data_IF_815827868589
#
_entry.id   IF_815827868589
#
_cell.length_a   1.000
_cell.length_b   1.000
_cell.length_c   1.000
_cell.angle_alpha   90.00
_cell.angle_beta   90.00
_cell.angle_gamma   90.00
#
_symmetry.space_group_name_H-M   'P 1'
#
loop_
_entity.id
_entity.type
_entity.pdbx_description
1 polymer ?
#
# COMPACT_ATOMS: atom_id res chain seq x y z
N UNK A 1 -9.50 -15.79 20.10
CA UNK A 1 -8.91 -14.25 19.54
C UNK A 1 -9.53 -12.98 20.04
N UNK A 2 -8.80 -12.07 20.43
CA UNK A 2 -9.01 -10.46 20.82
C UNK A 2 -9.89 -9.71 19.64
N UNK A 3 -10.90 -9.37 20.38
CA UNK A 3 -12.00 -8.85 19.58
C UNK A 3 -11.40 -7.41 19.04
N UNK A 4 -10.54 -7.07 19.54
CA UNK A 4 -9.63 -5.41 18.66
C UNK A 4 -9.16 -6.17 17.90
N UNK A 5 -8.33 -7.30 17.83
CA UNK A 5 -7.22 -7.70 16.69
C UNK A 5 -8.72 -8.49 15.13
N UNK A 6 -9.64 -8.75 15.87
CA UNK A 6 -10.87 -9.31 14.88
C UNK A 6 -10.72 -8.06 14.16
N UNK A 7 -11.66 -7.01 15.02
CA UNK A 7 -11.60 -5.74 14.16
C UNK A 7 -11.02 -5.23 13.14
N UNK A 8 -9.16 -5.37 13.77
CA UNK A 8 -8.49 -4.92 12.93
C UNK A 8 -8.22 -5.71 11.41
N UNK A 9 -8.08 -6.71 11.77
CA UNK A 9 -8.09 -8.02 10.03
C UNK A 9 -9.17 -7.64 9.62
N UNK A 10 -10.78 -7.25 10.16
CA UNK A 10 -11.67 -7.16 9.11
C UNK A 10 -11.45 -6.01 8.24
N UNK A 11 -11.02 -4.50 9.23
CA UNK A 11 -10.88 -3.68 8.60
C UNK A 11 -9.52 -3.33 7.20
N UNK A 12 -8.37 -4.12 7.75
CA UNK A 12 -7.78 -4.41 6.43
C UNK A 12 -7.32 -5.12 5.47
N UNK A 13 -8.72 -6.62 5.73
CA UNK A 13 -9.40 -7.16 4.45
C UNK A 13 -10.16 -6.61 3.89
N UNK A 14 -11.01 -5.48 4.13
CA UNK A 14 -11.54 -4.08 3.48
C UNK A 14 -11.54 -3.69 2.87
N UNK A 15 -10.20 -2.96 3.48
CA UNK A 15 -9.30 -2.74 2.27
C UNK A 15 -8.30 -2.67 1.33
N UNK A 16 -7.73 -4.25 1.26
CA UNK A 16 -7.37 -4.69 0.53
C UNK A 16 -7.92 -5.57 -0.57
N UNK A 17 -9.03 -5.75 -0.11
CA UNK A 17 -10.38 -6.04 -1.16
C UNK A 17 -10.23 -5.11 -2.08
N UNK A 18 -10.92 -3.95 -1.36
CA UNK A 18 -10.94 -2.58 -2.23
C UNK A 18 -9.82 -2.24 -3.31
N UNK A 19 -8.64 -2.17 -2.50
CA UNK A 19 -7.40 -1.99 -3.93
C UNK A 19 -7.26 -3.14 -4.68
N UNK A 20 -8.03 -4.53 -4.92
CA UNK A 20 -8.23 -5.25 -5.31
C UNK A 20 -9.05 -5.25 -6.53
N UNK A 21 -10.11 -4.62 -6.09
CA UNK A 21 -11.17 -4.61 -7.01
C UNK A 21 -11.63 -2.84 -7.44
N UNK A 22 -10.38 -2.38 -7.21
CA UNK A 22 -9.72 -1.08 -8.01
C UNK A 22 -11.18 -0.10 -7.55
N UNK A 23 -12.16 -0.44 -6.35
CA UNK A 23 -13.02 0.51 -5.29
C UNK A 23 -12.41 1.12 -4.68
N UNK A 24 -11.74 2.73 -4.70
CA UNK A 24 -10.94 3.56 -4.03
C UNK A 24 -11.55 3.80 -3.15
N UNK A 25 -12.95 4.07 -3.45
CA UNK A 25 -13.89 4.98 -2.05
C UNK A 25 -14.10 3.91 -0.93
N UNK A 26 -13.85 2.71 -1.11
CA UNK A 26 -14.24 1.56 -0.18
C UNK A 26 -12.72 1.65 0.73
N UNK A 27 -11.75 1.90 -0.04
CA UNK A 27 -10.14 1.90 0.47
C UNK A 27 -10.07 3.02 1.40
N UNK A 28 -10.34 4.42 0.81
CA UNK A 28 -10.53 5.45 1.52
C UNK A 28 -11.53 5.19 2.92
N UNK A 29 -12.44 4.71 3.03
CA UNK A 29 -13.37 4.60 4.09
C UNK A 29 -12.79 3.84 5.12
N UNK A 30 -11.96 3.14 4.68
CA UNK A 30 -11.18 2.49 5.84
C UNK A 30 -10.22 3.24 7.01
N UNK A 31 -10.09 4.58 6.38
CA UNK A 31 -8.95 5.64 7.18
C UNK A 31 -9.71 6.36 8.14
N UNK A 32 -9.69 7.25 9.25
CA UNK A 32 -10.29 8.29 9.37
C UNK A 32 -10.60 9.19 8.31
N UNK A 33 -11.75 9.84 8.79
CA UNK A 33 -12.23 10.93 7.39
C UNK A 33 -11.39 12.68 7.93
N UNK A 34 -10.32 12.58 8.81
CA UNK A 34 -9.57 13.75 9.22
C UNK A 34 -8.36 13.69 8.89
N UNK A 35 -7.48 14.83 9.28
CA UNK A 35 -6.69 15.43 9.43
C UNK A 35 -5.10 14.51 9.95
N UNK A 36 -5.60 13.08 10.85
CA UNK A 36 -4.84 12.13 11.17
C UNK A 36 -4.69 11.25 10.55
N UNK A 37 -5.69 11.11 9.26
CA UNK A 37 -5.02 9.78 8.38
C UNK A 37 -3.75 10.49 7.24
N UNK A 38 -2.55 9.37 7.59
CA UNK A 38 -1.78 9.41 6.77
C UNK A 38 -1.15 8.86 5.82
N UNK A 39 -0.26 8.26 4.72
CA UNK A 39 0.01 7.27 4.12
C UNK A 39 1.76 7.68 4.22
N UNK A 40 2.81 6.79 4.67
CA UNK A 40 3.91 6.99 5.12
C UNK A 40 4.73 5.77 4.06
N UNK A 41 5.24 6.55 2.97
CA UNK A 41 6.37 5.91 1.83
C UNK A 41 7.79 5.87 2.37
N UNK A 42 8.25 4.85 3.25
CA UNK A 42 9.60 4.79 3.99
C UNK A 42 10.75 5.21 2.27
N UNK A 43 10.51 4.49 1.49
CA UNK A 43 11.21 4.21 0.73
C UNK A 43 12.24 5.46 -0.20
N UNK A 44 10.88 6.10 0.04
CA UNK A 44 10.57 7.48 -0.91
C UNK A 44 10.79 9.06 -0.39
N UNK A 45 10.88 8.67 1.37
CA UNK A 45 11.01 9.57 2.51
C UNK A 45 9.34 10.74 2.37
N UNK A 46 8.48 10.49 1.88
CA UNK A 46 7.21 10.51 1.49
C UNK A 46 6.08 10.60 2.87
N UNK A 47 5.38 11.52 3.07
CA UNK A 47 3.83 11.22 4.20
C UNK A 47 3.18 11.85 3.54
N UNK A 48 2.18 11.77 2.96
CA UNK A 48 0.65 11.67 2.33
C UNK A 48 -0.46 11.61 3.97
N UNK A 49 -0.48 13.37 4.23
CA UNK A 49 -1.14 13.59 5.67
C UNK A 49 -2.39 14.18 5.11
N UNK A 50 -3.19 13.80 5.93
CA UNK A 50 -4.81 14.26 6.02
C UNK A 50 -5.44 12.97 5.22
N UNK A 51 -7.19 12.85 5.41
CA UNK A 51 -7.27 12.07 4.25
C UNK A 51 -7.34 12.42 2.70
N UNK A 52 -7.09 13.64 2.72
CA UNK A 52 -7.10 13.79 0.97
C UNK A 52 -5.54 13.95 0.85
N UNK A 53 -4.20 13.82 1.59
CA UNK A 53 -3.37 13.21 0.96
C UNK A 53 -3.05 11.74 1.00
N UNK A 54 -3.89 10.95 1.88
CA UNK A 54 -4.42 9.55 1.79
C UNK A 54 -5.21 9.17 -0.04
N UNK A 55 -5.78 10.43 -0.22
CA UNK A 55 -6.60 9.96 -1.74
C UNK A 55 -5.80 10.55 -2.57
N UNK A 56 -4.81 11.68 -2.63
CA UNK A 56 -4.37 12.07 -3.13
C UNK A 56 -2.94 10.89 -4.00
N UNK A 57 -2.48 9.72 -2.75
CA UNK A 57 -1.18 8.95 -2.88
C UNK A 57 -2.16 7.07 -4.01
N UNK A 58 -3.26 7.52 -3.49
CA UNK A 58 -3.86 6.20 -4.08
C UNK A 58 -4.03 6.83 -5.64
N UNK A 59 -4.66 8.27 -5.53
CA UNK A 59 -5.00 8.50 -6.99
C UNK A 59 -3.50 8.64 -8.22
N UNK A 60 -2.48 8.73 -7.71
CA UNK A 60 -1.44 8.35 -8.23
C UNK A 60 -1.15 6.74 -8.43
N UNK A 61 -1.35 6.34 -7.30
CA UNK A 61 -1.00 4.28 -7.76
C UNK A 61 -1.88 4.02 -9.00
N UNK A 62 -3.31 4.18 -8.70
CA UNK A 62 -4.44 3.97 -9.69
C UNK A 62 -4.09 4.41 -10.65
N UNK A 63 -3.59 5.65 -11.09
CA UNK A 63 -2.99 5.93 -12.25
C UNK A 63 -1.92 5.27 -13.00
N UNK A 64 -0.98 5.15 -12.13
CA UNK A 64 0.35 4.19 -12.31
C UNK A 64 0.34 2.72 -12.53
N UNK A 65 -0.46 2.21 -11.76
CA UNK A 65 -0.91 0.62 -11.72
C UNK A 65 -2.23 0.55 -11.72
N UNK A 66 -3.25 0.85 -12.94
CA UNK A 66 -4.96 0.73 -13.42
C UNK A 66 -4.88 -0.94 -13.24
N UNK A 67 -4.21 -1.95 -13.43
CA UNK A 67 -4.15 -3.00 -13.67
C UNK A 67 -3.59 -4.28 -11.66
N UNK A 68 -3.20 -2.93 -11.14
CA UNK A 68 -3.05 -3.23 -9.19
C UNK A 68 -3.82 -4.66 -8.88
N UNK A 69 -2.80 -5.28 -8.52
CA UNK A 69 -2.99 -6.67 -7.98
C UNK A 69 -2.25 -6.45 -5.88
N UNK A 70 -3.07 -7.43 -5.63
CA UNK A 70 -2.00 -7.06 -3.74
C UNK A 70 -2.46 -8.80 -3.84
N UNK A 71 -1.73 -9.48 -3.00
CA UNK A 71 -1.21 -11.01 -2.91
C UNK A 71 -0.82 -10.66 -1.76
N UNK A 72 -2.01 -11.34 -0.47
CA UNK A 72 -1.09 -11.43 1.07
C UNK A 72 -0.41 -12.29 1.04
N UNK A 73 0.88 -12.31 1.53
CA UNK A 73 1.94 -13.96 1.78
C UNK A 73 1.95 -14.08 3.36
N UNK A 74 1.61 -13.12 4.22
CA UNK A 74 1.46 -13.69 6.04
C UNK A 74 0.90 -12.41 6.48
N UNK A 75 0.37 -12.57 7.57
CA UNK A 75 -0.14 -11.97 8.16
C UNK A 75 0.52 -11.68 10.04
N UNK A 76 0.06 -10.28 10.61
CA UNK A 76 1.01 -10.39 11.75
C UNK A 76 0.09 -9.58 12.69
N UNK A 77 -0.46 -9.81 13.55
CA UNK A 77 -1.61 -8.32 14.33
C UNK A 77 -1.48 -8.57 15.68
N UNK A 78 -0.99 -7.50 16.14
CA UNK A 78 -1.23 -7.03 17.78
C UNK A 78 -1.99 -6.00 18.01
N UNK A 79 -2.78 -5.93 18.99
CA UNK A 79 -3.72 -5.07 19.05
C UNK A 79 -3.11 -3.38 19.23
N UNK A 80 -3.69 -2.67 18.37
CA UNK A 80 -2.82 -1.38 17.79
C UNK A 80 -1.89 -1.39 16.27
N UNK A 81 -1.67 -2.31 16.09
CA UNK A 81 -1.17 -2.48 15.08
C UNK A 81 -1.11 -3.85 14.21
N UNK A 82 -1.29 -4.22 12.71
CA UNK A 82 -1.47 -5.27 11.57
C UNK A 82 -0.39 -4.80 10.65
N UNK A 83 0.16 -5.85 10.17
CA UNK A 83 1.47 -6.39 9.28
C UNK A 83 1.04 -7.11 8.38
N UNK A 84 1.14 -6.88 7.24
CA UNK A 84 1.04 -7.99 6.12
C UNK A 84 2.08 -7.46 5.24
N UNK A 85 2.59 -8.78 5.49
CA UNK A 85 4.05 -8.96 3.88
C UNK A 85 2.77 -9.41 2.65
N UNK A 86 2.72 -8.39 1.12
CA UNK A 86 2.64 -8.51 0.29
C UNK A 86 3.15 -8.69 -0.76
N UNK A 87 3.06 -9.03 -2.00
CA UNK A 87 3.25 -9.08 -3.49
C UNK A 87 2.17 -8.08 -3.69
N UNK A 88 2.80 -6.90 -4.33
CA UNK A 88 2.18 -5.54 -5.39
C UNK A 88 2.26 -6.33 -6.97
N UNK A 89 1.55 -6.26 -7.94
CA UNK A 89 1.86 -6.48 -9.04
C UNK A 89 0.88 -5.31 -10.41
N UNK A 90 1.42 -5.06 -11.09
CA UNK A 90 0.83 -4.25 -11.90
C UNK A 90 1.60 -3.78 -13.51
N UNK A 91 1.34 -3.50 -14.24
CA UNK A 91 2.02 -2.85 -15.67
C UNK A 91 1.45 -1.35 -15.17
N UNK A 92 3.00 -0.74 -15.48
CA UNK A 92 3.45 0.45 -15.20
C UNK A 92 2.70 1.49 -16.19
N UNK A 93 2.08 2.27 -16.40
CA UNK A 93 0.89 3.15 -17.00
C UNK A 93 0.94 4.44 -17.24
N UNK A 94 1.34 5.19 -15.89
CA UNK A 94 1.15 5.98 -15.21
C UNK A 94 2.36 6.65 -14.44
N UNK A 95 3.06 7.89 -14.42
CA UNK A 95 4.13 8.49 -13.75
C UNK A 95 4.19 8.18 -12.43
N UNK A 96 5.15 7.58 -11.79
CA UNK A 96 5.16 7.32 -10.31
C UNK A 96 7.06 7.91 -9.99
N UNK A 97 7.10 8.59 -9.03
CA UNK A 97 8.14 9.00 -8.30
C UNK A 97 9.16 9.53 -9.56
N UNK A 98 8.55 10.04 -10.95
CA UNK A 98 9.19 11.09 -11.66
C UNK A 98 9.69 9.96 -12.66
N UNK A 99 9.28 8.89 -12.71
CA UNK A 99 9.61 7.94 -13.85
C UNK A 99 8.29 8.05 -14.62
N UNK A 100 8.53 8.00 -15.71
CA UNK A 100 7.31 8.32 -17.04
C UNK A 100 7.26 6.77 -17.31
N UNK A 101 6.24 6.15 -18.04
CA UNK A 101 5.48 4.80 -18.14
C UNK A 101 6.08 4.53 -19.21
N UNK A 102 6.84 3.35 -19.45
CA UNK A 102 7.44 2.56 -20.59
C UNK A 102 6.23 1.15 -20.67
N UNK A 103 5.31 0.97 -19.95
CA UNK A 103 4.24 -0.23 -20.16
C UNK A 103 5.16 -1.27 -19.81
N UNK A 104 5.97 -1.35 -18.58
CA UNK A 104 6.55 -2.76 -18.17
C UNK A 104 5.74 -3.02 -16.83
N UNK A 105 6.01 -4.72 -16.98
CA UNK A 105 5.59 -5.51 -15.82
C UNK A 105 6.12 -4.69 -14.40
N UNK A 106 5.26 -4.56 -13.07
CA UNK A 106 5.99 -4.29 -12.07
C UNK A 106 5.42 -5.67 -10.98
N UNK A 107 6.49 -6.27 -10.19
CA UNK A 107 6.17 -7.26 -9.08
C UNK A 107 7.30 -6.96 -7.99
N UNK A 108 6.35 -6.11 -7.07
CA UNK A 108 7.47 -6.29 -5.73
C UNK A 108 7.21 -6.98 -4.73
N UNK A 109 8.02 -6.85 -3.23
CA UNK A 109 7.40 -7.44 -2.34
C UNK A 109 7.44 -6.27 -1.11
N UNK A 110 6.52 -6.03 -0.43
CA UNK A 110 6.17 -5.01 0.57
C UNK A 110 5.52 -5.41 1.44
N UNK A 111 6.16 -4.63 2.88
CA UNK A 111 5.59 -4.80 4.11
C UNK A 111 4.77 -3.73 4.61
N UNK A 112 3.74 -3.42 4.81
CA UNK A 112 2.70 -2.77 4.78
C UNK A 112 2.17 -2.95 6.46
N UNK A 113 2.43 -1.71 7.11
CA UNK A 113 2.18 -1.31 8.67
C UNK A 113 0.69 -0.91 8.76
N UNK A 114 -0.35 -1.55 9.68
CA UNK A 114 -0.98 -0.49 9.65
C UNK A 114 -1.67 -0.30 11.23
N UNK A 115 -1.67 0.81 11.54
CA UNK A 115 -2.19 1.75 12.86
C UNK A 115 -3.34 1.77 12.86
N UNK A 116 -4.31 2.07 13.44
CA UNK A 116 -5.99 2.27 14.53
C UNK A 116 -6.36 3.03 15.11
N UNK A 117 -7.21 4.19 15.06
CA UNK A 117 -7.69 5.17 16.02
C UNK A 117 -8.45 4.08 16.96
N UNK A 118 -7.82 4.25 18.27
CA UNK A 118 -8.90 3.25 19.47
C UNK A 118 -9.98 3.65 19.26
N UNK A 119 -10.74 5.05 18.71
CA UNK A 119 -11.97 5.15 19.06
C UNK A 119 -12.81 4.68 18.09
N UNK A 120 -12.46 4.63 17.02
CA UNK A 120 -13.36 4.21 16.07
C UNK A 120 -13.39 2.63 14.97
N UNK A 121 -11.81 2.62 15.53
CA UNK A 121 -10.88 1.46 14.77
C UNK A 121 -11.01 1.17 13.57
N UNK A 122 -10.99 2.59 12.75
CA UNK A 122 -10.65 3.09 11.11
C UNK A 122 -9.00 2.87 11.31
N UNK A 123 -8.26 3.06 10.28
CA UNK A 123 -6.95 3.31 9.95
C UNK A 123 -6.45 4.44 10.26
N UNK A 124 -5.89 4.69 11.14
CA UNK A 124 -4.69 6.45 11.27
C UNK A 124 -3.87 6.30 10.15
N UNK A 125 -3.00 4.81 10.38
CA UNK A 125 -2.18 5.06 8.61
C UNK A 125 -1.78 3.58 8.40
N UNK A 126 -1.38 3.36 7.01
CA UNK A 126 -0.37 2.89 6.40
C UNK A 126 0.97 3.33 6.19
N UNK A 127 1.40 2.15 6.60
CA UNK A 127 3.20 2.65 6.55
C UNK A 127 4.00 1.58 5.36
N UNK A 128 4.71 1.47 4.23
CA UNK A 128 5.03 0.83 3.59
C UNK A 128 6.19 0.96 3.97
N UNK A 129 6.91 -0.14 3.53
CA UNK A 129 8.30 -0.70 3.14
C UNK A 129 8.49 -1.50 1.75
N UNK A 130 9.31 -1.43 1.02
CA UNK A 130 9.88 -1.51 -0.34
C UNK A 130 11.06 -1.17 -0.97
N UNK A 131 11.73 -2.36 -1.72
CA UNK A 131 13.19 -1.85 -2.53
C UNK A 131 12.50 -0.92 -3.71
N UNK A 132 12.81 0.45 -3.46
CA UNK A 132 13.00 1.56 -4.23
C UNK A 132 13.64 0.83 -5.60
N UNK A 133 14.64 0.70 -5.67
CA UNK A 133 15.52 0.39 -6.63
C UNK A 133 15.07 -0.80 -7.42
N UNK A 134 14.50 -1.95 -7.21
CA UNK A 134 14.02 -2.55 -7.87
C UNK A 134 12.97 -2.43 -8.34
N UNK A 135 11.93 -1.57 -7.92
CA UNK A 135 10.63 -0.97 -8.42
C UNK A 135 11.29 -0.25 -9.59
N UNK A 136 12.20 1.09 -9.64
CA UNK A 136 12.89 1.80 -10.90
C UNK A 136 13.79 0.94 -12.04
N UNK A 137 14.06 0.12 -11.85
CA UNK A 137 14.79 -1.18 -12.79
C UNK A 137 13.45 -1.81 -13.30
N UNK A 138 12.61 -2.07 -12.95
CA UNK A 138 11.63 -3.31 -13.61
C UNK A 138 10.57 -1.61 -14.02
N UNK A 139 10.58 -0.57 -14.04
CA UNK A 139 10.23 0.36 -14.75
C UNK A 139 10.96 0.53 -15.66
N UNK A 140 12.17 0.63 -15.56
CA UNK A 140 12.74 0.70 -17.08
C UNK A 140 13.15 -0.70 -17.72
N UNK A 141 12.62 -1.49 -17.53
CA UNK A 141 12.07 -2.87 -18.09
C UNK A 141 14.44 -3.72 -17.98
N UNK A 142 14.55 -3.79 -16.62
CA UNK A 142 15.79 -4.42 -16.06
C UNK A 142 15.02 -5.32 -15.17
N UNK A 143 15.51 -6.51 -15.11
CA UNK A 143 15.58 -7.03 -13.71
C UNK A 143 16.76 -7.28 -13.29
N UNK A 144 16.81 -7.26 -11.63
CA UNK A 144 17.75 -7.03 -10.96
C UNK A 144 18.69 -8.40 -10.97
N UNK A 145 19.86 -9.15 -11.30
CA UNK A 145 20.05 -10.13 -11.68
C UNK A 145 21.24 -10.21 -10.33
N UNK A 146 21.40 -11.00 -9.27
CA UNK A 146 22.51 -11.24 -8.51
C UNK A 146 23.01 -12.34 -8.48
N UNK A 147 23.91 -12.51 -8.52
CA UNK A 147 24.86 -13.36 -8.43
C UNK A 147 25.38 -13.42 -6.91
N UNK A 148 24.48 -15.13 -6.24
CA UNK A 148 24.97 -15.10 -5.26
C UNK A 148 25.80 -16.62 -4.89
N UNK A 149 26.72 -16.23 -4.37
CA UNK A 149 27.94 -17.27 -4.33
C UNK A 149 27.68 -17.61 -3.14
#
# INVERSE_FOLDING_TARGET
MDKVVESQREIVATHIRGENEHDWVAVYDTFVQDDRAHYDVVPLGAVFKGIEGVRGFYQTIAAALPDLKIEVLSEYDVAGCSIREVVISGTHKGEFAGVKPLGNAIRIEMAAFYTFDGASGKLIAEKIYYDQESVLEQMQGRQRSIAVA
#
